data_IF_923871068030
#
_entry.id   IF_923871068030
#
_cell.length_a   1.000
_cell.length_b   1.000
_cell.length_c   1.000
_cell.angle_alpha   90.00
_cell.angle_beta   90.00
_cell.angle_gamma   90.00
#
_symmetry.space_group_name_H-M   'P 1'
#
loop_
_entity.id
_entity.type
_entity.pdbx_description
1 polymer ?
#
# COMPACT_ATOMS: atom_id res chain seq x y z
N UNK A 1 27.26 -9.10 0.18
CA UNK A 1 26.34 -10.07 -0.18
C UNK A 1 24.35 -9.70 0.34
N UNK A 2 23.57 -10.03 -0.09
CA UNK A 2 22.68 -9.55 0.41
C UNK A 2 22.01 -10.58 1.13
N UNK A 3 22.17 -10.05 2.31
CA UNK A 3 21.62 -10.93 3.90
C UNK A 3 19.86 -11.04 3.17
N UNK A 4 19.47 -12.29 2.89
CA UNK A 4 18.31 -12.61 3.12
C UNK A 4 18.01 -13.07 4.65
N UNK A 5 17.39 -12.03 5.41
CA UNK A 5 17.24 -11.90 6.42
C UNK A 5 16.38 -12.53 6.92
N UNK A 6 16.36 -14.04 6.92
CA UNK A 6 15.80 -14.90 7.77
C UNK A 6 14.31 -14.92 7.26
N UNK A 7 13.60 -16.21 7.36
CA UNK A 7 12.61 -17.23 7.82
C UNK A 7 12.35 -16.62 8.99
N UNK A 8 11.91 -15.01 9.24
CA UNK A 8 11.59 -15.29 10.74
C UNK A 8 9.66 -14.82 10.44
N UNK A 9 9.27 -16.29 11.33
CA UNK A 9 7.87 -15.79 12.06
C UNK A 9 6.84 -15.16 11.25
N UNK A 10 5.82 -15.64 10.43
CA UNK A 10 5.52 -15.45 9.63
C UNK A 10 4.06 -14.14 10.20
N UNK A 11 4.61 -12.86 10.07
CA UNK A 11 3.59 -12.34 10.79
C UNK A 11 2.00 -12.18 10.20
N UNK A 12 1.22 -12.54 11.00
CA UNK A 12 -0.16 -12.68 10.45
C UNK A 12 -0.74 -11.64 9.86
N UNK A 13 -0.57 -9.95 10.25
CA UNK A 13 -0.48 -8.72 10.11
C UNK A 13 -0.26 -8.75 8.67
N UNK A 14 1.09 -9.45 8.32
CA UNK A 14 1.97 -9.33 6.63
C UNK A 14 1.85 -10.44 5.70
N UNK A 15 0.85 -11.36 6.22
CA UNK A 15 0.57 -13.02 5.29
C UNK A 15 -0.63 -12.40 4.29
N UNK A 16 -1.26 -10.80 4.98
CA UNK A 16 -2.03 -10.51 4.12
C UNK A 16 -1.25 -9.71 2.90
N UNK A 17 -0.29 -8.99 2.95
CA UNK A 17 0.81 -8.11 1.93
C UNK A 17 1.49 -8.77 1.19
N UNK A 18 1.00 -10.17 0.23
CA UNK A 18 2.34 -10.85 -0.50
C UNK A 18 1.85 -10.00 -1.88
N UNK A 19 2.98 -10.20 -2.74
CA UNK A 19 4.30 -9.74 -3.23
C UNK A 19 3.40 -9.22 -4.83
N UNK A 20 2.20 -9.72 -5.63
CA UNK A 20 1.69 -9.79 -6.32
C UNK A 20 0.38 -9.89 -6.43
N UNK A 21 -0.89 -9.06 -6.93
CA UNK A 21 -2.30 -9.72 -6.98
C UNK A 21 -2.57 -9.01 -8.02
N UNK A 22 -2.56 -9.72 -9.79
CA UNK A 22 -2.92 -8.73 -10.60
C UNK A 22 -4.86 -9.10 -10.70
N UNK A 23 -5.14 -8.08 -10.93
CA UNK A 23 -6.64 -7.57 -10.38
C UNK A 23 -7.51 -6.61 -11.57
N UNK A 24 -8.03 -6.21 -11.20
CA UNK A 24 -8.91 -6.07 -12.61
C UNK A 24 -9.60 -4.78 -12.39
N UNK A 25 -8.77 -3.51 -12.21
CA UNK A 25 -9.44 -1.95 -12.69
C UNK A 25 -9.33 -1.62 -11.05
N UNK A 26 -9.93 0.04 -11.38
CA UNK A 26 -9.73 1.29 -10.61
C UNK A 26 -10.86 0.94 -9.54
N UNK A 27 -12.11 0.12 -9.51
CA UNK A 27 -12.55 -0.45 -8.40
C UNK A 27 -11.77 -1.50 -7.23
N UNK A 28 -10.96 -2.09 -8.03
CA UNK A 28 -9.71 -2.74 -7.34
C UNK A 28 -9.22 -1.93 -6.44
N UNK A 29 -8.80 -1.07 -7.40
CA UNK A 29 -7.63 0.02 -6.65
C UNK A 29 -8.17 0.99 -5.06
N UNK A 30 -9.94 1.33 -5.90
CA UNK A 30 -10.57 2.08 -4.14
C UNK A 30 -11.13 0.69 -3.53
N UNK A 31 -10.96 -0.91 -3.39
CA UNK A 31 -10.99 -1.63 -2.39
C UNK A 31 -9.85 -1.68 -1.27
N UNK A 32 -8.81 -1.78 -2.34
CA UNK A 32 -7.40 -2.00 -1.57
C UNK A 32 -6.95 -0.82 -0.51
N UNK A 33 -7.43 0.44 -1.41
CA UNK A 33 -7.60 1.61 -0.57
C UNK A 33 -8.03 1.58 0.55
N UNK A 34 -9.64 1.41 0.75
CA UNK A 34 -10.46 1.22 2.12
C UNK A 34 -9.82 0.03 2.97
N UNK A 35 -9.46 -0.83 2.80
CA UNK A 35 -8.73 -2.12 3.40
C UNK A 35 -7.56 -1.14 4.17
N UNK A 36 -7.15 -0.50 3.56
CA UNK A 36 -5.43 -0.08 4.24
C UNK A 36 -5.86 0.81 5.17
N UNK A 37 -6.81 1.77 4.44
CA UNK A 37 -7.25 2.88 5.68
C UNK A 37 -7.72 2.45 6.95
N UNK A 38 -8.79 0.86 6.83
CA UNK A 38 -9.08 0.17 8.09
C UNK A 38 -8.12 -0.25 8.84
N UNK A 39 -6.51 -0.58 8.11
CA UNK A 39 -5.64 -1.59 8.63
C UNK A 39 -4.44 -0.46 9.09
N UNK A 40 -4.76 1.00 8.98
CA UNK A 40 -3.79 1.94 9.22
C UNK A 40 -5.25 2.46 10.66
N UNK A 41 -6.10 2.32 10.59
CA UNK A 41 -7.10 3.19 11.89
C UNK A 41 -6.77 2.16 12.90
N UNK A 42 -7.04 0.83 12.72
CA UNK A 42 -6.68 -0.39 13.51
C UNK A 42 -4.96 -0.25 14.12
N UNK A 43 -4.28 0.39 13.42
CA UNK A 43 -2.77 0.43 14.23
C UNK A 43 -2.17 -0.39 13.93
N UNK A 44 -2.68 -1.11 12.70
CA UNK A 44 -1.89 -2.59 11.85
C UNK A 44 -0.89 -1.72 11.32
N UNK A 45 -1.15 -1.20 10.19
CA UNK A 45 -0.31 -0.39 9.61
C UNK A 45 0.13 1.68 10.35
N UNK A 46 1.21 1.69 9.68
CA UNK A 46 1.33 3.08 9.73
C UNK A 46 1.63 3.10 8.64
N UNK A 47 1.19 4.90 8.29
CA UNK A 47 1.85 4.87 6.65
C UNK A 47 2.96 6.36 7.23
N UNK A 48 4.13 5.46 5.86
CA UNK A 48 5.28 6.56 6.38
C UNK A 48 5.47 7.37 5.23
N UNK A 49 4.66 6.83 3.91
CA UNK A 49 4.80 7.53 2.43
C UNK A 49 5.99 8.74 2.50
N UNK A 50 5.32 9.85 3.23
CA UNK A 50 5.99 11.35 2.60
C UNK A 50 7.53 11.39 3.78
N UNK A 51 7.70 10.24 4.52
CA UNK A 51 8.71 10.20 5.32
C UNK A 51 9.84 9.34 4.24
N UNK A 52 9.07 8.35 3.48
CA UNK A 52 10.23 7.67 2.85
C UNK A 52 10.60 8.24 1.43
N UNK A 53 9.43 8.68 0.85
CA UNK A 53 9.89 9.49 -0.15
C UNK A 53 8.63 10.84 -0.90
N UNK A 54 9.04 11.85 -0.44
CA UNK A 54 8.49 12.81 -0.48
C UNK A 54 7.69 13.32 -1.66
N UNK A 55 8.02 12.50 -3.08
CA UNK A 55 8.74 13.17 -4.08
C UNK A 55 7.27 12.09 -5.12
N UNK A 56 7.31 11.02 -4.69
CA UNK A 56 6.68 9.78 -5.34
C UNK A 56 5.67 9.21 -4.72
N UNK A 57 5.55 9.32 -2.95
CA UNK A 57 4.58 9.08 -2.21
C UNK A 57 3.44 10.05 -1.76
N UNK A 58 2.18 9.35 -3.00
CA UNK A 58 0.81 10.06 -2.19
C UNK A 58 1.11 9.47 -1.06
N UNK A 59 -0.11 10.24 0.22
CA UNK A 59 -0.12 10.14 1.19
C UNK A 59 -1.28 9.56 1.87
N UNK A 60 -1.68 8.84 2.33
CA UNK A 60 -3.19 8.34 2.96
C UNK A 60 -4.24 9.58 2.86
N UNK A 61 -4.08 10.78 3.71
CA UNK A 61 -4.65 11.77 4.00
C UNK A 61 -4.73 12.48 2.80
N UNK A 62 -4.05 12.78 1.46
CA UNK A 62 -4.57 12.98 0.29
C UNK A 62 -5.00 12.32 -0.62
N UNK A 63 -5.12 10.99 -0.83
CA UNK A 63 -5.74 9.97 -1.19
C UNK A 63 -7.18 10.09 -0.76
N UNK A 64 -7.66 10.00 0.74
CA UNK A 64 -8.88 10.20 0.99
C UNK A 64 -9.55 11.88 0.45
N UNK A 65 -8.53 12.82 0.68
CA UNK A 65 -9.21 14.25 -0.05
C UNK A 65 -9.39 14.39 -1.44
N UNK A 66 -9.04 13.13 -2.18
CA UNK A 66 -8.76 13.41 -3.87
C UNK A 66 -10.48 12.88 -3.95
N UNK A 67 -11.72 12.84 -3.32
CA UNK A 67 -12.91 12.59 -3.65
C UNK A 67 -13.79 12.33 -2.46
N UNK A 68 -15.18 12.57 -2.87
CA UNK A 68 -16.09 12.52 -1.79
C UNK A 68 -17.00 11.08 -2.31
N UNK A 69 -16.54 9.84 -1.94
CA UNK A 69 -17.05 8.61 -2.05
C UNK A 69 -17.11 8.20 -3.74
N UNK A 70 -16.40 6.69 -3.18
CA UNK A 70 -16.57 5.57 -4.16
C UNK A 70 -15.92 5.29 -5.43
N UNK A 71 -15.48 6.64 -5.87
CA UNK A 71 -14.75 7.40 -7.25
C UNK A 71 -13.42 8.11 -6.65
N UNK A 72 -12.42 7.32 -6.30
CA UNK A 72 -11.15 8.67 -5.98
C UNK A 72 -9.98 8.54 -6.91
N UNK A 73 -10.39 7.69 -8.30
CA UNK A 73 -9.22 7.24 -8.54
C UNK A 73 -10.01 7.32 -10.41
N UNK A 74 -9.49 7.96 -10.99
CA UNK A 74 -10.31 8.91 -12.43
C UNK A 74 -9.29 7.58 -13.59
N UNK A 75 -9.53 7.71 -14.65
CA UNK A 75 -8.47 7.42 -16.05
C UNK A 75 -6.73 8.01 -16.02
N UNK A 76 -5.94 7.16 -15.52
CA UNK A 76 -4.21 7.78 -15.81
C UNK A 76 -3.86 7.85 -14.64
N UNK A 77 -4.74 7.41 -13.57
CA UNK A 77 -4.22 7.60 -12.08
C UNK A 77 -3.14 6.63 -11.75
N UNK A 78 -2.30 6.75 -10.79
CA UNK A 78 -1.29 5.82 -10.24
C UNK A 78 -1.25 6.15 -8.68
N UNK A 79 -1.09 5.20 -7.69
CA UNK A 79 -0.55 5.15 -6.70
C UNK A 79 0.11 4.53 -5.94
N UNK A 80 1.42 5.11 -5.24
CA UNK A 80 2.10 4.74 -4.63
C UNK A 80 2.18 5.30 -2.85
N UNK A 81 1.79 4.34 -2.01
CA UNK A 81 1.96 4.43 -0.83
C UNK A 81 2.51 3.44 -0.56
N UNK A 82 3.52 4.16 0.96
CA UNK A 82 4.36 3.16 1.47
C UNK A 82 4.11 3.08 3.40
N UNK A 83 3.98 1.93 3.91
CA UNK A 83 3.45 1.43 4.58
C UNK A 83 4.53 1.10 6.07
N UNK A 84 4.25 0.68 7.18
CA UNK A 84 4.79 -0.18 8.09
C UNK A 84 4.06 -0.67 8.85
N UNK A 85 4.47 -2.16 8.78
CA UNK A 85 3.93 -2.79 9.71
C UNK A 85 4.03 -2.67 11.36
N UNK A 86 3.19 -2.64 12.46
CA UNK A 86 3.37 -1.56 13.53
C UNK A 86 4.16 -2.85 14.39
N UNK A 87 3.68 -4.14 13.96
CA UNK A 87 4.33 -5.34 14.64
C UNK A 87 5.59 -5.87 14.62
N UNK A 88 5.77 -6.15 13.25
CA UNK A 88 7.37 -6.56 12.89
C UNK A 88 8.07 -5.66 11.91
N UNK A 89 7.59 -4.02 12.31
CA UNK A 89 8.49 -3.23 11.41
C UNK A 89 8.42 -3.69 10.25
N UNK A 90 8.43 -4.65 9.38
CA UNK A 90 8.59 -4.96 7.65
C UNK A 90 7.88 -3.64 7.46
N UNK A 91 8.33 -3.01 5.62
CA UNK A 91 7.86 -1.72 5.27
C UNK A 91 7.83 -2.34 3.65
N UNK A 92 6.43 -2.15 3.49
CA UNK A 92 5.50 -2.51 2.33
C UNK A 92 5.21 -0.64 1.39
N UNK A 93 5.51 -1.05 0.06
CA UNK A 93 4.77 -0.54 -0.78
C UNK A 93 4.18 -0.60 -1.35
N UNK A 94 2.76 -0.04 -1.78
CA UNK A 94 1.32 -0.16 -2.37
C UNK A 94 1.41 0.49 -3.21
N UNK A 95 1.59 -0.05 -4.13
CA UNK A 95 1.62 0.41 -5.79
C UNK A 95 -0.04 -0.46 -6.35
N UNK A 96 -0.22 0.88 -7.67
CA UNK A 96 -1.38 0.66 -7.97
C UNK A 96 -1.67 1.89 -9.71
N UNK A 97 -1.82 1.03 -10.13
CA UNK A 97 -2.10 1.77 -11.61
C UNK A 97 -3.50 1.69 -12.55
N UNK A 98 -4.46 2.93 -12.66
CA UNK A 98 -5.94 2.64 -13.15
C UNK A 98 -5.65 2.27 -14.64
N UNK A 99 -4.94 2.99 -15.19
CA UNK A 99 -4.63 2.70 -16.67
C UNK A 99 -4.24 0.89 -17.08
N UNK A 100 -3.50 0.24 -16.51
CA UNK A 100 -3.31 -1.11 -16.97
C UNK A 100 -4.49 -1.68 -15.70
N UNK A 101 -4.75 -1.04 -14.54
CA UNK A 101 -5.64 -1.80 -13.72
C UNK A 101 -4.67 -2.68 -12.80
N UNK A 102 -3.90 -2.46 -12.46
CA UNK A 102 -2.96 -3.05 -11.52
C UNK A 102 -2.61 -2.71 -10.28
N UNK A 103 -2.78 -3.29 -9.14
CA UNK A 103 -2.69 -3.21 -7.69
C UNK A 103 -1.89 -4.27 -6.91
N UNK A 104 -0.56 -3.29 -6.71
CA UNK A 104 0.35 -4.92 -6.04
C UNK A 104 1.12 -3.88 -5.05
N UNK A 105 1.44 -4.93 -3.95
CA UNK A 105 2.24 -5.23 -2.43
C UNK A 105 3.52 -5.54 -3.07
N UNK A 106 4.74 -4.45 -2.98
CA UNK A 106 6.24 -5.08 -2.69
C UNK A 106 6.44 -4.19 -1.21
N UNK A 107 7.36 -5.77 -1.33
CA UNK A 107 8.38 -5.48 0.03
C UNK A 107 9.14 -4.69 -0.54
N UNK A 108 9.39 -2.80 0.31
CA UNK A 108 10.28 -2.13 0.52
C UNK A 108 11.60 -2.50 1.24
N UNK A 109 12.59 -2.89 0.67
CA UNK A 109 13.42 -3.39 1.11
C UNK A 109 14.47 -1.92 1.59
N UNK A 110 14.50 -1.28 2.59
CA UNK A 110 15.71 -0.51 2.78
C UNK A 110 15.55 -0.49 4.85
#
# INVERSE_FOLDING_TARGET
>A
MPVFSRKGIDCPQCAEFKTRVKMEGAAHLQRTLCHVENAVSLGILRDMGKEIDPAWSESLAECRALGSGRDRFGWYDSLSLYFECTRCRRRYQLCGDTYHGNVWWEQAVR
#
